data_IF_040019076137
#
_entry.id   IF_040019076137
#
_cell.length_a   1.000
_cell.length_b   1.000
_cell.length_c   1.000
_cell.angle_alpha   90.00
_cell.angle_beta   90.00
_cell.angle_gamma   90.00
#
_symmetry.space_group_name_H-M   'P 1'
#
loop_
_entity.id
_entity.type
_entity.pdbx_description
1 polymer ?
#
# COMPACT_ATOMS: atom_id res chain seq x y z
N UNK A 1 -12.34 -27.47 -13.30
CA UNK A 1 -12.06 -26.55 -14.08
C UNK A 1 -12.30 -24.61 -13.62
N UNK A 2 -11.22 -24.39 -13.80
CA UNK A 2 -11.51 -22.44 -13.76
C UNK A 2 -12.62 -21.85 -14.42
N UNK A 3 -13.74 -21.05 -13.23
CA UNK A 3 -14.69 -20.13 -13.55
C UNK A 3 -14.21 -19.82 -14.74
N UNK A 4 -14.67 -19.59 -15.75
CA UNK A 4 -14.86 -18.63 -17.32
C UNK A 4 -15.41 -17.08 -16.51
N UNK A 5 -14.79 -16.08 -17.15
CA UNK A 5 -15.44 -14.81 -17.48
C UNK A 5 -16.92 -15.00 -17.71
N UNK A 6 -17.88 -14.44 -17.02
CA UNK A 6 -19.49 -14.01 -17.54
C UNK A 6 -18.97 -12.73 -18.53
N UNK A 7 -20.19 -13.15 -19.79
CA UNK A 7 -20.01 -11.95 -20.50
C UNK A 7 -20.90 -10.87 -20.17
N UNK A 8 -21.16 -10.42 -18.93
CA UNK A 8 -21.44 -8.98 -18.71
C UNK A 8 -21.23 -8.91 -17.03
N UNK A 9 -21.00 -7.74 -16.73
CA UNK A 9 -20.63 -7.24 -15.54
C UNK A 9 -21.34 -6.08 -14.84
N UNK A 10 -21.92 -5.81 -13.46
CA UNK A 10 -22.21 -4.15 -13.14
C UNK A 10 -20.73 -3.87 -12.95
N UNK A 11 -19.79 -4.17 -12.91
CA UNK A 11 -18.56 -3.82 -12.67
C UNK A 11 -17.27 -4.77 -12.73
N UNK A 12 -16.30 -4.39 -13.48
CA UNK A 12 -14.68 -5.19 -13.35
C UNK A 12 -14.20 -4.27 -12.98
N UNK A 13 -13.46 -5.07 -11.85
CA UNK A 13 -12.06 -4.66 -11.20
C UNK A 13 -10.97 -5.71 -11.95
N UNK A 14 -9.90 -4.80 -11.92
CA UNK A 14 -8.64 -4.95 -12.80
C UNK A 14 -7.21 -5.02 -11.82
N UNK A 15 -6.98 -5.83 -11.59
CA UNK A 15 -6.21 -6.25 -10.85
C UNK A 15 -6.53 -6.68 -8.92
N UNK A 16 -5.70 -8.53 -8.31
CA UNK A 16 -6.31 -8.96 -7.72
C UNK A 16 -5.13 -8.77 -6.57
N UNK A 17 -4.69 -7.43 -6.02
CA UNK A 17 -4.24 -7.12 -4.97
C UNK A 17 -5.41 -6.57 -3.24
N UNK A 18 -4.68 -6.29 -2.94
CA UNK A 18 -5.64 -5.62 -1.53
C UNK A 18 -6.36 -4.69 -2.19
N UNK A 19 -6.37 -3.37 -3.09
CA UNK A 19 -7.35 -2.76 -3.89
C UNK A 19 -8.39 -3.35 -4.32
N UNK A 20 -8.16 -4.02 -5.60
CA UNK A 20 -9.35 -4.90 -6.32
C UNK A 20 -10.01 -5.57 -5.30
N UNK A 21 -9.18 -6.69 -4.04
CA UNK A 21 -9.92 -7.41 -3.18
C UNK A 21 -10.98 -6.43 -2.68
N UNK A 22 -10.73 -5.26 -1.97
CA UNK A 22 -11.37 -4.57 -0.98
C UNK A 22 -12.67 -3.91 -1.76
N UNK A 23 -12.24 -3.50 -2.74
CA UNK A 23 -13.24 -2.96 -3.75
C UNK A 23 -14.31 -4.09 -4.06
N UNK A 24 -13.85 -5.11 -4.78
CA UNK A 24 -15.03 -6.07 -4.70
C UNK A 24 -15.79 -6.17 -3.81
N UNK A 25 -15.22 -7.03 -2.54
CA UNK A 25 -16.10 -6.48 -1.20
C UNK A 25 -16.81 -5.72 -0.69
N UNK A 26 -16.59 -4.38 -0.66
CA UNK A 26 -17.59 -3.63 -0.48
C UNK A 26 -18.20 -3.15 -1.30
N UNK A 27 -18.16 -3.37 -2.78
CA UNK A 27 -19.41 -3.40 -3.94
C UNK A 27 -20.54 -4.37 -3.69
N UNK A 28 -19.80 -5.66 -3.58
CA UNK A 28 -20.52 -6.98 -3.07
C UNK A 28 -21.86 -6.54 -1.72
N UNK A 29 -20.92 -6.29 -0.76
CA UNK A 29 -21.75 -5.99 0.71
C UNK A 29 -22.53 -5.37 0.75
N UNK A 30 -22.41 -3.68 -0.56
CA UNK A 30 -23.47 -2.85 -0.81
C UNK A 30 -24.87 -3.36 -1.90
N UNK A 31 -24.31 -4.74 -2.08
CA UNK A 31 -25.77 -5.17 -3.27
C UNK A 31 -24.98 -4.83 -4.94
N UNK A 32 -23.60 -4.65 -5.14
CA UNK A 32 -23.57 -4.72 -6.61
C UNK A 32 -24.17 -6.22 -6.95
N UNK A 33 -24.61 -6.58 -7.46
CA UNK A 33 -24.81 -8.49 -7.97
C UNK A 33 -23.66 -8.47 -8.91
N UNK A 34 -23.36 -8.07 -9.69
CA UNK A 34 -22.21 -8.78 -10.42
C UNK A 34 -20.73 -8.05 -10.60
N UNK A 35 -20.06 -8.30 -9.29
CA UNK A 35 -18.68 -7.63 -9.59
C UNK A 35 -17.96 -8.72 -10.19
N UNK A 36 -17.28 -8.13 -11.43
CA UNK A 36 -15.84 -9.28 -11.61
C UNK A 36 -14.61 -9.11 -11.59
N UNK A 37 -13.48 -9.66 -10.75
CA UNK A 37 -12.19 -9.23 -10.50
C UNK A 37 -11.41 -10.38 -11.63
N UNK A 38 -10.74 -9.33 -12.38
CA UNK A 38 -9.83 -10.03 -13.37
C UNK A 38 -7.91 -10.03 -12.48
N UNK A 39 -7.85 -10.62 -12.28
CA UNK A 39 -5.74 -10.88 -11.58
C UNK A 39 -5.62 -11.73 -12.81
N UNK A 40 -4.02 -11.33 -13.28
CA UNK A 40 -3.11 -12.24 -14.35
C UNK A 40 -2.75 -13.39 -14.14
N UNK A 41 -2.29 -12.99 -12.64
CA UNK A 41 -1.27 -13.91 -11.45
C UNK A 41 -2.04 -15.39 -11.19
N UNK A 42 -1.49 -16.57 -11.22
CA UNK A 42 -2.25 -17.75 -10.84
C UNK A 42 -2.52 -17.51 -9.45
N UNK A 43 -2.53 -17.01 -8.93
CA UNK A 43 -2.71 -16.28 -7.24
C UNK A 43 -3.25 -14.75 -7.14
N UNK A 44 -3.88 -14.76 -5.76
CA UNK A 44 -4.18 -12.95 -5.70
C UNK A 44 -2.80 -12.80 -4.56
N UNK A 45 -2.73 -11.38 -4.88
CA UNK A 45 -1.81 -10.37 -4.13
C UNK A 45 0.05 -11.23 -4.53
N UNK A 46 0.47 -11.39 -5.73
CA UNK A 46 1.64 -11.88 -6.04
C UNK A 46 2.50 -10.52 -6.74
N UNK A 47 1.86 -9.86 -6.93
CA UNK A 47 2.26 -8.10 -6.77
C UNK A 47 2.79 -7.47 -5.04
N UNK A 48 3.18 -6.34 -5.33
CA UNK A 48 2.89 -5.31 -4.31
C UNK A 48 2.36 -5.81 -2.97
N UNK A 49 1.37 -6.52 -2.81
CA UNK A 49 0.44 -6.82 -1.61
C UNK A 49 1.32 -7.87 -1.26
N UNK A 50 1.74 -9.09 -1.63
CA UNK A 50 2.63 -9.83 -0.89
C UNK A 50 3.79 -10.31 -0.52
N UNK A 51 4.44 -8.45 -1.57
CA UNK A 51 5.85 -8.43 -0.89
C UNK A 51 6.15 -7.42 -0.02
N UNK A 52 5.43 -7.05 0.70
CA UNK A 52 5.07 -5.77 1.19
C UNK A 52 6.22 -6.18 2.97
N UNK A 53 6.28 -5.16 3.45
CA UNK A 53 6.95 -5.32 4.50
C UNK A 53 5.66 -5.33 6.03
N UNK A 54 4.60 -5.38 5.83
CA UNK A 54 3.17 -5.24 6.32
C UNK A 54 3.14 -3.97 7.36
N UNK A 55 3.79 -3.03 7.22
CA UNK A 55 3.78 -2.02 8.05
C UNK A 55 2.63 -1.23 8.27
N UNK A 56 2.20 -0.87 9.25
CA UNK A 56 0.68 0.16 9.33
C UNK A 56 0.81 1.41 9.68
N UNK A 57 0.69 2.59 9.22
CA UNK A 57 0.97 3.81 10.47
C UNK A 57 -0.03 4.94 10.10
N UNK A 58 -0.04 5.57 11.20
CA UNK A 58 -1.07 7.18 11.23
C UNK A 58 -0.09 8.34 10.80
N UNK A 59 1.11 7.99 10.45
CA UNK A 59 2.07 9.16 10.45
C UNK A 59 2.73 9.44 9.59
N UNK A 60 1.72 10.52 9.01
CA UNK A 60 1.38 10.78 7.67
C UNK A 60 1.53 12.19 7.52
N UNK A 61 1.81 12.96 6.91
CA UNK A 61 2.16 14.63 6.26
C UNK A 61 0.89 15.22 5.78
N UNK A 62 -0.31 14.67 5.23
CA UNK A 62 -1.39 15.19 4.96
C UNK A 62 -2.42 14.69 5.45
N UNK A 63 -3.65 15.47 5.60
CA UNK A 63 -4.39 15.10 6.54
C UNK A 63 -5.44 14.13 5.74
N UNK A 64 -5.57 13.92 4.32
CA UNK A 64 -6.12 12.75 3.48
C UNK A 64 -5.40 11.47 4.05
N UNK A 65 -4.29 11.49 4.23
CA UNK A 65 -3.51 10.00 4.11
C UNK A 65 -3.18 9.55 5.53
N UNK A 66 -3.61 11.01 6.75
CA UNK A 66 -4.20 10.55 8.48
C UNK A 66 -4.96 9.76 8.32
N UNK A 67 -6.49 10.53 8.03
CA UNK A 67 -7.63 9.97 8.03
C UNK A 67 -8.24 8.19 7.32
N UNK A 68 -7.43 8.51 6.28
CA UNK A 68 -6.91 7.14 5.62
C UNK A 68 -6.83 6.25 6.22
N UNK A 69 -5.83 6.00 6.90
CA UNK A 69 -4.98 4.88 7.94
C UNK A 69 -6.08 5.16 9.38
N UNK A 70 -6.54 6.14 9.60
CA UNK A 70 -7.59 6.12 10.91
C UNK A 70 -8.66 4.99 10.82
N UNK A 71 -9.21 5.61 9.78
CA UNK A 71 -10.26 4.39 9.34
C UNK A 71 -9.88 2.86 8.90
N UNK A 72 -8.88 3.07 7.51
CA UNK A 72 -7.90 1.31 7.89
C UNK A 72 -7.94 0.64 8.81
N UNK A 73 -6.98 1.08 9.64
CA UNK A 73 -6.06 0.28 11.13
C UNK A 73 -7.86 0.13 11.96
N UNK A 74 -8.75 1.28 12.18
CA UNK A 74 -9.93 0.81 12.46
C UNK A 74 -10.67 -0.02 12.27
N UNK A 75 -10.46 -0.31 11.08
CA UNK A 75 -11.12 -1.55 10.31
C UNK A 75 -10.68 -3.30 10.41
N UNK A 76 -9.36 -2.73 10.54
CA UNK A 76 -8.43 -4.24 10.73
C UNK A 76 -8.43 -3.93 11.97
N UNK A 77 -8.26 -3.64 13.65
CA UNK A 77 -9.06 -3.71 14.40
C UNK A 77 -9.95 -4.51 14.66
N UNK A 78 -11.38 -4.93 14.08
CA UNK A 78 -12.66 -5.28 14.26
C UNK A 78 -12.47 -6.49 13.00
N UNK A 79 -11.30 -6.52 12.24
CA UNK A 79 -11.21 -7.43 10.74
C UNK A 79 -11.52 -9.11 11.54
N UNK A 80 -11.22 -9.77 12.57
CA UNK A 80 -11.72 -11.06 12.50
C UNK A 80 -13.04 -11.04 13.12
N UNK A 81 -13.55 -10.09 13.67
CA UNK A 81 -15.06 -10.02 14.22
C UNK A 81 -16.03 -10.40 12.33
N UNK A 82 -15.78 -9.08 11.60
CA UNK A 82 -16.36 -8.99 10.66
C UNK A 82 -15.88 -9.89 9.38
N UNK A 83 -14.72 -10.32 9.28
CA UNK A 83 -14.24 -11.08 8.25
C UNK A 83 -14.04 -12.16 8.59
N UNK A 84 -14.19 -13.06 9.43
CA UNK A 84 -13.77 -14.34 9.95
C UNK A 84 -12.41 -14.60 9.87
N UNK A 85 -11.38 -13.44 9.74
CA UNK A 85 -10.19 -13.64 9.39
C UNK A 85 -9.28 -12.72 10.13
N UNK A 86 -8.54 -13.93 10.98
CA UNK A 86 -7.01 -12.96 11.70
C UNK A 86 -6.17 -12.10 11.01
N UNK A 87 -5.64 -11.14 11.34
CA UNK A 87 -4.81 -10.21 10.19
C UNK A 87 -3.51 -10.21 11.02
N UNK A 88 -3.44 -10.57 12.30
CA UNK A 88 -2.48 -10.44 13.12
C UNK A 88 -1.91 -9.14 13.38
N UNK A 89 -2.91 -8.19 13.66
CA UNK A 89 -2.34 -6.75 13.92
C UNK A 89 -1.73 -6.31 15.37
N UNK A 90 -0.15 -6.17 14.90
CA UNK A 90 0.15 -6.11 16.30
C UNK A 90 0.43 -4.00 16.32
N UNK A 91 0.09 -3.56 17.54
CA UNK A 91 0.89 -2.74 18.08
C UNK A 91 1.95 -2.38 18.83
N UNK A 92 3.09 -2.21 17.64
CA UNK A 92 4.73 -2.23 18.57
C UNK A 92 5.03 -1.20 18.27
N UNK A 93 4.10 -0.16 17.70
CA UNK A 93 4.57 0.97 17.10
C UNK A 93 5.66 1.48 16.30
N UNK A 94 5.38 2.66 15.73
CA UNK A 94 6.12 3.31 14.28
C UNK A 94 7.45 4.55 15.17
N UNK A 95 8.73 4.16 14.98
CA UNK A 95 9.65 5.21 15.10
C UNK A 95 10.49 6.14 14.30
N UNK A 96 10.01 6.99 13.72
CA UNK A 96 10.99 7.59 12.61
C UNK A 96 11.95 7.99 13.27
N UNK A 97 13.33 8.16 12.84
CA UNK A 97 14.82 8.82 13.21
C UNK A 97 15.07 9.86 12.78
N UNK A 98 15.24 11.27 12.67
CA UNK A 98 15.93 11.84 12.38
C UNK A 98 17.13 12.66 12.33
N UNK A 99 18.18 12.80 11.35
CA UNK A 99 19.88 13.16 11.72
C UNK A 99 19.23 14.72 11.36
N UNK A 100 18.52 15.70 10.67
CA UNK A 100 18.89 16.89 10.65
C UNK A 100 17.70 17.65 11.45
N UNK A 101 18.15 19.05 11.63
CA UNK A 101 17.18 19.77 12.21
C UNK A 101 15.91 20.60 11.16
N UNK A 102 16.10 20.64 9.26
CA UNK A 102 15.37 20.61 8.98
C UNK A 102 13.95 19.66 8.76
N UNK A 103 14.33 18.20 8.82
CA UNK A 103 13.44 17.23 8.64
C UNK A 103 12.56 17.15 10.12
N UNK A 104 13.64 17.55 11.02
CA UNK A 104 13.01 17.54 12.46
C UNK A 104 11.64 18.79 12.67
N UNK A 105 11.51 19.82 12.31
CA UNK A 105 10.77 20.80 11.83
C UNK A 105 9.96 20.33 11.05
N UNK A 106 9.65 19.66 9.94
CA UNK A 106 8.99 19.54 9.38
C UNK A 106 7.75 18.32 10.28
N UNK A 107 8.36 17.19 10.54
CA UNK A 107 8.13 16.21 11.32
C UNK A 107 7.05 16.57 12.30
N UNK A 108 7.73 17.75 13.32
CA UNK A 108 6.93 18.39 14.29
C UNK A 108 5.39 18.71 13.78
N UNK A 109 5.72 19.84 12.46
CA UNK A 109 4.49 20.35 12.01
C UNK A 109 3.17 18.99 11.51
N UNK A 110 4.08 18.15 11.26
CA UNK A 110 3.34 16.65 10.71
C UNK A 110 2.74 15.94 12.23
N UNK A 111 3.38 16.12 12.97
CA UNK A 111 2.57 15.51 14.57
C UNK A 111 1.56 16.73 14.79
N UNK A 112 2.07 17.67 14.78
CA UNK A 112 1.12 18.73 15.28
C UNK A 112 -0.42 18.56 13.98
N UNK A 113 -0.38 18.29 13.31
CA UNK A 113 -1.61 18.23 12.34
C UNK A 113 -2.48 16.70 12.80
N UNK A 114 -1.12 15.44 12.70
CA UNK A 114 -1.77 14.05 13.13
C UNK A 114 -2.62 14.36 14.69
N UNK A 115 -2.09 14.93 15.47
CA UNK A 115 -2.62 15.21 16.94
C UNK A 115 -3.85 16.08 16.72
N UNK A 116 -4.00 17.05 15.73
CA UNK A 116 -5.39 17.63 15.61
C UNK A 116 -6.51 16.93 15.07
N UNK A 117 -6.12 15.52 14.60
CA UNK A 117 -7.08 14.65 13.87
C UNK A 117 -7.23 13.48 14.45
N UNK A 118 -6.56 13.22 16.36
CA UNK A 118 -6.79 12.59 16.99
C UNK A 118 -5.50 11.21 17.27
N UNK A 119 -4.65 11.71 16.23
CA UNK A 119 -3.58 10.53 16.06
C UNK A 119 -2.59 10.78 17.46
N UNK A 120 -2.07 10.00 18.55
CA UNK A 120 -1.48 10.16 19.62
C UNK A 120 0.40 10.28 19.31
N UNK A 121 0.26 10.93 18.13
CA UNK A 121 2.00 11.13 18.05
C UNK A 121 2.74 11.91 18.75
N UNK A 122 3.92 11.68 19.30
CA UNK A 122 4.67 12.75 19.60
C UNK A 122 6.64 13.00 19.53
N UNK A 123 6.65 13.85 19.76
CA UNK A 123 8.22 14.25 19.23
C UNK A 123 9.37 13.50 20.54
N UNK A 124 9.93 12.88 20.02
CA UNK A 124 10.96 12.24 21.14
C UNK A 124 12.06 12.34 20.66
N UNK A 125 13.11 12.77 21.85
CA UNK A 125 14.38 13.34 21.67
C UNK A 125 15.54 11.90 22.04
N UNK A 126 16.39 12.12 22.36
CA UNK A 126 17.47 10.88 21.96
C UNK A 126 17.64 10.16 23.13
N UNK A 127 17.39 10.67 24.29
CA UNK A 127 16.56 9.92 25.39
C UNK A 127 15.61 8.85 25.34
N UNK A 128 14.53 9.57 25.13
CA UNK A 128 13.62 8.37 24.49
C UNK A 128 13.86 7.70 23.52
N UNK A 129 14.67 7.77 22.42
CA UNK A 129 14.96 6.98 20.96
C UNK A 129 15.40 5.89 21.96
N UNK A 130 16.30 6.03 22.77
CA UNK A 130 17.26 5.26 23.39
C UNK A 130 16.25 4.57 24.42
N UNK A 131 15.27 4.68 24.91
CA UNK A 131 14.63 3.67 25.57
C UNK A 131 13.61 2.68 24.67
N UNK A 132 12.88 3.53 23.63
CA UNK A 132 12.47 2.93 22.85
C UNK A 132 12.86 1.63 21.98
N UNK A 133 14.52 1.96 21.51
CA UNK A 133 15.43 1.12 20.61
C UNK A 133 16.29 1.41 21.13
N UNK A 134 16.70 0.53 22.43
CA UNK A 134 18.11 0.45 23.13
C UNK A 134 19.36 -0.23 21.92
N UNK A 135 18.85 -1.02 20.70
CA UNK A 135 19.72 -1.62 19.78
C UNK A 135 20.28 -0.49 18.43
N UNK A 136 19.80 0.49 19.00
CA UNK A 136 20.04 0.98 17.71
C UNK A 136 21.26 2.05 17.78
N UNK A 137 22.30 2.38 17.21
CA UNK A 137 23.23 3.47 17.51
C UNK A 137 22.82 5.09 17.03
N UNK A 138 22.78 5.63 17.70
CA UNK A 138 22.37 7.31 18.02
C UNK A 138 23.03 8.35 17.26
N UNK A 139 24.23 8.08 16.84
CA UNK A 139 25.34 8.73 16.62
C UNK A 139 24.29 9.65 15.09
N UNK A 140 24.70 10.84 15.33
CA UNK A 140 23.80 11.94 14.53
C UNK A 140 22.78 12.34 14.74
N UNK A 141 21.72 11.52 15.15
CA UNK A 141 20.96 11.76 15.05
C UNK A 141 20.08 12.97 16.07
N UNK A 142 19.76 14.01 15.78
CA UNK A 142 18.59 15.35 16.35
C UNK A 142 17.34 15.05 17.21
N UNK A 143 16.56 14.03 16.80
CA UNK A 143 15.19 13.41 17.31
C UNK A 143 14.50 12.51 16.49
N UNK A 144 13.29 12.47 16.51
CA UNK A 144 12.81 11.61 16.47
C UNK A 144 11.50 11.36 15.81
N UNK A 145 10.36 11.01 15.69
CA UNK A 145 8.69 11.04 16.28
C UNK A 145 8.15 9.60 16.10
N UNK A 146 6.98 9.63 17.64
CA UNK A 146 7.06 8.02 17.57
C UNK A 146 4.97 8.12 18.12
N UNK A 147 4.63 7.01 17.34
CA UNK A 147 3.20 6.77 17.86
C UNK A 147 2.91 5.09 17.81
N UNK A 148 2.50 5.41 19.01
CA UNK A 148 2.71 3.54 19.35
C UNK A 148 1.07 2.98 19.09
N UNK A 149 0.17 3.34 18.38
CA UNK A 149 -0.80 2.83 17.47
C UNK A 149 -0.37 2.41 16.39
N UNK A 150 0.56 2.49 15.53
CA UNK A 150 1.32 2.22 14.62
C UNK A 150 1.73 0.66 14.70
N UNK A 151 1.86 -0.08 13.70
CA UNK A 151 2.30 -1.20 13.64
C UNK A 151 2.27 -2.35 12.65
N UNK A 152 2.40 -3.31 12.74
CA UNK A 152 2.63 -4.79 11.67
C UNK A 152 0.84 -5.38 11.60
N UNK A 153 1.43 -5.67 10.36
CA UNK A 153 -0.44 -6.60 10.27
C UNK A 153 -0.08 -7.93 9.13
N UNK A 154 -0.57 -8.77 8.87
CA UNK A 154 -0.31 -9.86 8.03
C UNK A 154 -0.82 -9.55 6.91
N UNK A 155 -0.21 -8.90 5.51
CA UNK A 155 -0.68 -8.65 4.47
C UNK A 155 -1.52 -9.78 3.57
N UNK A 156 -1.28 -11.02 3.76
CA UNK A 156 -2.46 -12.15 3.71
C UNK A 156 -3.62 -12.70 4.24
N UNK A 157 -3.13 -12.58 5.15
CA UNK A 157 -4.58 -12.80 5.80
C UNK A 157 -5.39 -11.19 5.70
N UNK A 158 -4.95 -9.96 5.47
CA UNK A 158 -5.69 -9.09 4.97
C UNK A 158 -6.55 -9.37 3.78
N UNK A 159 -5.56 -9.52 2.67
CA UNK A 159 -5.94 -10.36 1.33
C UNK A 159 -7.09 -11.10 1.18
N UNK A 160 -6.75 -11.97 2.05
CA UNK A 160 -7.63 -12.93 2.03
C UNK A 160 -9.11 -13.16 2.48
N UNK A 161 -8.91 -12.65 3.64
CA UNK A 161 -10.25 -11.82 4.34
C UNK A 161 -11.00 -10.96 3.11
N UNK A 162 -10.58 -10.62 2.35
CA UNK A 162 -11.57 -9.55 1.20
C UNK A 162 -11.41 -10.21 0.19
N UNK A 163 -11.03 -11.45 -0.02
CA UNK A 163 -10.94 -12.21 -1.28
C UNK A 163 -12.08 -13.42 -1.02
N UNK A 164 -12.42 -13.88 0.54
CA UNK A 164 -13.07 -14.96 0.76
C UNK A 164 -14.54 -13.99 0.99
N UNK A 165 -14.69 -13.12 1.56
CA UNK A 165 -15.70 -12.60 1.89
C UNK A 165 -16.77 -12.04 0.45
N UNK A 166 -15.36 -11.33 -0.19
CA UNK A 166 -16.36 -11.18 -1.59
C UNK A 166 -16.94 -12.10 -2.32
N UNK A 167 -16.47 -13.57 -2.41
CA UNK A 167 -16.33 -14.67 -2.84
C UNK A 167 -17.92 -15.01 -2.20
N UNK A 168 -18.23 -15.52 -0.75
CA UNK A 168 -18.67 -15.37 -0.65
C UNK A 168 -20.13 -15.01 -0.18
N UNK A 169 -20.07 -13.27 -0.84
CA UNK A 169 -21.15 -12.35 -1.07
C UNK A 169 -21.30 -12.13 -2.69
N UNK A 170 -20.95 -13.10 -3.30
CA UNK A 170 -21.10 -13.11 -4.99
C UNK A 170 -20.59 -12.67 -5.95
N UNK A 171 -19.30 -12.05 -5.36
CA UNK A 171 -18.27 -11.49 -6.27
C UNK A 171 -17.62 -12.57 -6.92
N UNK A 172 -17.99 -12.42 -8.37
CA UNK A 172 -16.38 -13.11 -9.18
C UNK A 172 -15.31 -13.14 -9.33
N UNK A 173 -13.94 -13.90 -8.29
CA UNK A 173 -12.84 -13.59 -8.29
C UNK A 173 -11.87 -14.76 -9.46
N UNK A 174 -11.18 -14.29 -10.51
CA UNK A 174 -10.86 -14.80 -11.41
C UNK A 174 -9.09 -14.77 -10.96
N UNK A 175 -8.60 -15.71 -11.45
CA UNK A 175 -7.09 -15.81 -11.47
C UNK A 175 -6.84 -16.32 -12.78
N UNK A 176 -5.28 -15.95 -12.95
CA UNK A 176 -4.88 -16.35 -14.13
C UNK A 176 -5.68 -15.41 -15.27
N UNK A 177 -5.78 -14.61 -15.42
CA UNK A 177 -7.12 -13.75 -16.47
C UNK A 177 -6.70 -12.00 -16.78
N UNK A 178 -5.64 -12.33 -17.70
CA UNK A 178 -5.06 -10.88 -18.27
C UNK A 178 -6.33 -10.00 -18.63
N UNK A 179 -6.78 -8.51 -18.66
CA UNK A 179 -7.22 -7.66 -19.36
C UNK A 179 -6.33 -7.35 -20.38
N UNK A 180 -6.46 -7.23 -21.56
CA UNK A 180 -5.25 -7.23 -22.81
C UNK A 180 -6.21 -5.93 -23.95
N UNK A 181 -7.25 -5.26 -23.58
CA UNK A 181 -8.12 -4.44 -24.35
C UNK A 181 -9.25 -3.91 -23.65
N UNK A 182 -9.37 -2.63 -23.54
CA UNK A 182 -10.82 -1.91 -22.79
C UNK A 182 -10.91 -1.00 -24.08
N UNK A 183 -12.68 -1.34 -24.28
CA UNK A 183 -12.85 -0.35 -25.69
C UNK A 183 -14.13 -0.17 -25.20
N UNK A 184 -14.04 1.25 -25.09
CA UNK A 184 -16.01 1.52 -24.87
C UNK A 184 -16.39 2.38 -25.80
N UNK A 185 -17.95 1.83 -26.36
CA UNK A 185 -18.74 1.77 -26.95
C UNK A 185 -20.06 2.13 -26.04
N UNK A 186 -21.30 3.50 -26.55
CA UNK A 186 -22.68 3.07 -26.03
C UNK A 186 -22.43 3.75 -24.88
N UNK A 187 -21.51 3.83 -23.83
CA UNK A 187 -21.46 4.09 -22.97
C UNK A 187 -21.25 2.69 -21.90
N UNK A 188 -20.75 2.01 -22.37
CA UNK A 188 -20.47 0.36 -21.84
C UNK A 188 -18.77 0.24 -22.14
N UNK A 189 -18.21 0.23 -21.27
CA UNK A 189 -16.67 -0.62 -21.17
C UNK A 189 -16.96 -2.13 -21.97
N UNK A 190 -16.04 -2.66 -22.49
CA UNK A 190 -15.66 -4.05 -23.09
C UNK A 190 -14.24 -4.27 -22.98
N UNK A 191 -14.44 -5.18 -21.82
CA UNK A 191 -12.66 -5.86 -21.47
C UNK A 191 -12.47 -7.13 -22.46
N UNK A 192 -11.32 -7.01 -22.79
CA UNK A 192 -11.40 -8.02 -23.32
C UNK A 192 -10.32 -8.88 -22.72
N UNK A 193 -9.78 -10.18 -22.34
CA UNK A 193 -8.97 -11.56 -21.66
C UNK A 193 -8.14 -11.60 -22.39
N UNK A 194 -6.92 -12.34 -22.05
CA UNK A 194 -5.82 -12.76 -22.78
C UNK A 194 -6.31 -14.11 -23.69
N UNK A 195 -7.54 -14.92 -23.15
CA UNK A 195 -8.16 -16.31 -23.99
C UNK A 195 -9.23 -15.33 -25.12
N UNK A 196 -9.69 -14.55 -25.25
CA UNK A 196 -10.30 -13.85 -26.12
C UNK A 196 -11.82 -13.77 -25.56
N UNK A 197 -11.92 -13.69 -24.57
CA UNK A 197 -12.93 -13.81 -23.60
C UNK A 197 -13.44 -12.22 -23.31
N UNK A 198 -14.69 -11.72 -23.71
CA UNK A 198 -15.14 -10.32 -23.72
C UNK A 198 -15.98 -10.09 -22.46
N UNK A 199 -15.85 -9.27 -21.53
CA UNK A 199 -16.86 -8.81 -20.59
C UNK A 199 -17.30 -7.65 -20.78
N UNK A 200 -18.91 -7.20 -20.84
CA UNK A 200 -19.56 -6.09 -21.17
C UNK A 200 -20.00 -5.14 -19.65
N UNK A 201 -19.59 -4.21 -19.35
CA UNK A 201 -19.64 -3.28 -17.89
C UNK A 201 -19.91 -1.92 -18.42
N UNK A 202 -20.93 -1.46 -17.82
CA UNK A 202 -21.00 0.01 -17.32
C UNK A 202 -19.72 1.05 -16.10
N UNK A 203 -19.47 -0.14 -15.78
CA UNK A 203 -18.16 0.66 -14.38
C UNK A 203 -16.99 -0.29 -15.06
N UNK A 204 -15.82 -0.21 -15.01
CA UNK A 204 -14.49 -0.69 -15.38
C UNK A 204 -13.45 0.01 -13.71
N UNK A 205 -12.84 -0.47 -13.08
CA UNK A 205 -12.01 0.20 -12.14
C UNK A 205 -10.28 -0.55 -12.86
N UNK A 206 -9.53 0.50 -12.85
CA UNK A 206 -7.81 0.30 -12.35
C UNK A 206 -7.45 -0.09 -11.38
N UNK A 207 -7.29 -0.99 -10.68
CA UNK A 207 -6.43 -1.27 -9.59
C UNK A 207 -5.50 -2.16 -9.73
N UNK A 208 -4.12 -2.48 -10.75
CA UNK A 208 -3.31 -3.23 -10.97
C UNK A 208 -2.05 -2.67 -10.47
N UNK A 209 -1.72 -2.14 -9.19
CA UNK A 209 -0.84 -1.52 -8.77
C UNK A 209 0.20 -1.06 -10.13
N UNK A 210 1.38 -1.85 -9.48
CA UNK A 210 2.03 -0.94 -10.43
C UNK A 210 2.35 -1.30 -12.10
N UNK A 211 1.19 -1.74 -12.45
CA UNK A 211 1.02 -1.95 -13.67
C UNK A 211 -0.11 -1.25 -14.06
N UNK A 212 -0.98 -0.40 -13.29
CA UNK A 212 -2.14 0.58 -13.57
C UNK A 212 -1.50 2.00 -14.84
N UNK A 213 -0.48 1.83 -15.10
CA UNK A 213 -0.11 2.61 -15.89
C UNK A 213 -0.66 1.95 -16.95
N UNK A 214 -0.16 0.34 -17.67
CA UNK A 214 0.18 -0.17 -18.88
C UNK A 214 -1.83 -0.53 -19.03
N UNK A 215 -2.33 -0.56 -17.89
CA UNK A 215 -3.83 -1.20 -17.88
C UNK A 215 -4.24 0.06 -18.35
N UNK A 216 -3.99 1.72 -18.11
CA UNK A 216 -4.71 2.61 -17.99
C UNK A 216 -4.52 2.84 -19.76
N UNK A 217 -3.49 2.82 -20.42
CA UNK A 217 -3.13 2.78 -21.44
C UNK A 217 -4.16 1.71 -22.44
N UNK A 218 -4.48 0.37 -22.48
CA UNK A 218 -5.64 -0.24 -22.96
C UNK A 218 -6.58 0.74 -22.88
N UNK A 219 -6.62 1.63 -22.03
CA UNK A 219 -8.39 2.25 -22.38
C UNK A 219 -8.20 4.05 -22.80
N UNK A 220 -7.22 4.31 -23.22
CA UNK A 220 -6.29 5.13 -23.98
C UNK A 220 -6.01 6.61 -22.61
N UNK A 221 -5.83 5.78 -21.48
CA UNK A 221 -5.72 7.03 -20.48
C UNK A 221 -4.09 6.82 -19.98
N UNK A 222 -3.44 7.77 -20.02
CA UNK A 222 -1.87 8.04 -19.29
C UNK A 222 -2.36 8.27 -17.80
N UNK A 223 -2.00 7.26 -17.31
CA UNK A 223 -1.85 7.53 -15.85
C UNK A 223 -0.18 7.43 -15.51
N UNK A 224 -0.08 8.61 -14.46
CA UNK A 224 1.58 9.16 -13.84
C UNK A 224 1.74 7.73 -12.87
N UNK A 225 2.06 7.11 -13.08
CA UNK A 225 2.21 6.21 -11.95
C UNK A 225 3.27 5.15 -12.26
N UNK A 226 4.39 4.97 -11.91
CA UNK A 226 6.02 4.49 -12.32
C UNK A 226 6.21 2.93 -11.22
N UNK A 227 6.60 2.20 -11.56
CA UNK A 227 6.87 0.75 -11.31
C UNK A 227 8.64 1.23 -10.58
N UNK A 228 8.57 1.20 -9.08
CA UNK A 228 10.10 1.72 -8.72
C UNK A 228 10.23 0.32 -7.90
N UNK A 229 11.30 -0.05 -7.90
CA UNK A 229 11.65 -1.64 -7.43
C UNK A 229 12.58 -0.96 -6.00
N UNK A 230 11.78 -1.92 -4.67
CA UNK A 230 12.28 -2.17 -3.38
C UNK A 230 12.59 -3.55 -2.89
N UNK A 231 13.68 -3.72 -2.71
CA UNK A 231 14.37 -4.31 -2.05
C UNK A 231 14.32 -4.48 -0.25
N UNK A 232 13.79 -6.05 -0.16
CA UNK A 232 14.15 -6.34 1.05
C UNK A 232 14.98 -7.73 1.55
N UNK A 233 15.57 -7.43 2.66
CA UNK A 233 16.28 -8.75 3.50
C UNK A 233 15.57 -9.03 4.81
N UNK A 234 15.79 -10.39 5.10
CA UNK A 234 15.11 -10.95 6.56
C UNK A 234 15.96 -11.65 6.91
N UNK A 235 17.07 -11.35 8.05
CA UNK A 235 18.14 -11.78 9.25
C UNK A 235 17.43 -13.31 9.56
N UNK A 236 18.46 -14.31 9.73
CA UNK A 236 18.52 -15.59 10.92
C UNK A 236 17.39 -14.96 12.25
N UNK A 237 17.56 -15.68 12.76
CA UNK A 237 16.99 -15.35 14.73
C UNK A 237 18.07 -14.50 14.65
N UNK A 238 17.73 -13.70 15.69
CA UNK A 238 18.72 -12.88 16.50
C UNK A 238 18.35 -13.13 18.24
N UNK A 239 19.55 -13.99 18.87
CA UNK A 239 19.46 -14.04 20.17
C UNK A 239 19.19 -13.14 21.03
N UNK A 240 18.28 -12.71 22.17
CA UNK A 240 17.89 -12.11 22.36
C UNK A 240 17.27 -10.64 22.18
N UNK A 241 16.84 -11.14 20.86
CA UNK A 241 15.92 -9.99 20.01
C UNK A 241 14.59 -9.67 20.96
N UNK A 242 14.38 -8.79 21.49
CA UNK A 242 13.29 -8.03 22.36
C UNK A 242 11.67 -8.11 21.68
N UNK A 243 10.57 -8.80 22.24
CA UNK A 243 9.33 -8.61 21.75
C UNK A 243 8.35 -7.75 21.26
N UNK A 244 8.97 -6.98 21.61
CA UNK A 244 8.28 -5.45 21.52
C UNK A 244 8.98 -4.34 20.67
N UNK A 245 10.02 -5.23 19.87
CA UNK A 245 11.11 -4.26 19.09
C UNK A 245 9.64 -3.66 18.07
N UNK A 246 10.09 -2.19 18.18
CA UNK A 246 9.19 -1.49 17.01
C UNK A 246 9.64 -1.53 15.99
N UNK A 247 8.57 -1.05 14.94
CA UNK A 247 8.76 -0.47 13.29
C UNK A 247 9.61 0.63 13.14
N UNK A 248 10.94 0.68 12.84
CA UNK A 248 12.11 2.10 13.24
C UNK A 248 12.53 2.58 11.60
N UNK A 249 12.09 3.82 11.60
CA UNK A 249 12.46 3.76 9.78
C UNK A 249 13.39 5.31 10.39
N UNK A 250 14.75 4.92 9.66
CA UNK A 250 15.93 5.93 9.64
C UNK A 250 15.94 6.81 8.58
N UNK A 251 14.80 8.03 8.72
CA UNK A 251 14.43 8.75 7.06
C UNK A 251 15.22 9.15 6.47
N UNK A 252 16.68 9.74 6.73
CA UNK A 252 17.64 10.10 5.97
C UNK A 252 17.98 9.05 4.75
N UNK A 253 18.27 7.93 5.18
CA UNK A 253 18.75 6.79 4.88
C UNK A 253 17.47 6.21 3.96
N UNK A 254 16.28 6.60 4.49
CA UNK A 254 15.46 6.08 3.78
C UNK A 254 15.09 4.20 4.14
N UNK A 255 15.60 3.68 5.36
CA UNK A 255 16.40 2.55 5.81
C UNK A 255 15.08 2.29 6.51
N UNK A 256 13.94 1.16 6.52
CA UNK A 256 13.41 0.72 8.04
C UNK A 256 13.76 -0.65 8.29
N UNK A 257 13.69 -1.08 9.24
CA UNK A 257 13.67 -2.24 10.51
C UNK A 257 12.29 -2.44 10.84
N UNK A 258 12.14 -3.59 10.98
CA UNK A 258 10.75 -4.23 12.21
C UNK A 258 11.28 -5.64 12.61
N UNK A 259 10.96 -6.35 13.79
CA UNK A 259 10.58 -7.74 14.03
C UNK A 259 9.95 -8.61 13.13
N UNK A 260 10.65 -9.61 12.46
CA UNK A 260 10.05 -10.29 11.72
C UNK A 260 10.63 -12.18 12.19
N UNK A 261 9.49 -12.89 12.90
CA UNK A 261 9.79 -14.18 13.35
C UNK A 261 10.33 -13.81 14.83
N UNK A 262 11.41 -14.61 14.61
CA UNK A 262 12.77 -14.47 14.99
C UNK A 262 13.89 -13.27 15.45
N UNK A 263 13.84 -12.91 13.85
CA UNK A 263 15.23 -12.18 13.22
C UNK A 263 14.39 -10.59 12.74
N UNK A 264 14.84 -9.63 12.26
CA UNK A 264 15.07 -8.34 11.73
C UNK A 264 14.28 -8.49 10.28
N UNK A 265 13.39 -8.50 9.67
CA UNK A 265 13.04 -7.70 8.29
C UNK A 265 13.69 -6.36 8.27
N UNK A 266 14.37 -5.82 7.26
CA UNK A 266 14.93 -4.54 6.68
C UNK A 266 14.25 -4.42 5.55
N UNK A 267 14.86 -2.66 4.83
CA UNK A 267 14.66 -2.09 3.18
C UNK A 267 15.25 -1.13 3.63
N UNK A 268 15.62 -0.64 2.47
CA UNK A 268 15.94 0.46 2.04
C UNK A 268 15.87 0.75 0.32
N UNK A 269 15.17 2.12 0.76
CA UNK A 269 14.95 2.64 -0.52
C UNK A 269 15.83 2.89 -1.68
N UNK A 270 16.18 2.79 -2.92
CA UNK A 270 17.53 3.10 -3.31
C UNK A 270 16.71 4.58 -4.49
N UNK A 271 16.90 5.89 -3.95
CA UNK A 271 16.28 6.95 -4.53
C UNK A 271 16.80 7.29 -6.24
N UNK A 272 17.49 6.31 -6.81
CA UNK A 272 17.81 6.36 -7.85
C UNK A 272 17.66 5.43 -8.37
N UNK A 273 16.75 4.50 -8.15
CA UNK A 273 16.38 3.52 -8.72
C UNK A 273 15.52 3.87 -9.82
N UNK A 274 15.65 3.46 -11.17
CA UNK A 274 15.07 4.03 -12.49
C UNK A 274 13.77 3.05 -12.67
N UNK A 275 12.56 3.45 -13.05
CA UNK A 275 11.07 2.86 -13.70
C UNK A 275 11.13 1.61 -14.20
N UNK A 276 10.77 0.81 -13.74
CA UNK A 276 11.01 -0.62 -14.51
C UNK A 276 10.22 -1.39 -14.04
N UNK A 277 9.85 -2.99 -14.23
CA UNK A 277 9.36 -4.33 -13.44
C UNK A 277 10.33 -5.23 -13.13
N UNK A 278 11.43 -4.74 -13.43
CA UNK A 278 12.96 -6.04 -12.74
C UNK A 278 12.56 -5.84 -11.17
N UNK A 279 12.07 -7.18 -10.93
CA UNK A 279 12.16 -7.68 -9.29
C UNK A 279 13.04 -8.43 -8.67
N UNK A 280 14.56 -8.44 -9.59
CA UNK A 280 15.48 -9.12 -9.13
C UNK A 280 16.03 -8.57 -8.20
N UNK A 281 17.26 -9.05 -7.19
CA UNK A 281 17.70 -8.59 -6.09
C UNK A 281 19.08 -7.80 -6.81
N UNK A 282 19.28 -6.64 -6.83
CA UNK A 282 20.69 -6.10 -6.80
C UNK A 282 21.07 -6.54 -5.87
N UNK A 283 22.55 -6.84 -6.14
CA UNK A 283 23.69 -7.52 -4.98
C UNK A 283 24.65 -5.70 -4.47
N UNK A 284 24.94 -4.94 -5.78
CA UNK A 284 25.54 -3.83 -5.17
C UNK A 284 24.25 -2.73 -4.05
N UNK A 285 23.15 -2.97 -4.36
CA UNK A 285 22.29 -1.88 -3.93
C UNK A 285 22.11 -2.89 -2.39
N UNK A 286 22.05 -4.06 -2.20
CA UNK A 286 21.70 -4.82 -1.43
C UNK A 286 23.14 -5.01 -0.11
N UNK A 287 24.22 -5.21 -0.94
CA UNK A 287 25.62 -4.56 -0.02
C UNK A 287 25.26 -3.17 0.73
N UNK A 288 25.22 -1.98 -0.11
CA UNK A 288 24.83 -0.63 0.51
C UNK A 288 23.92 -0.84 1.59
N UNK A 289 22.98 -1.49 1.48
CA UNK A 289 22.06 -1.65 2.64
C UNK A 289 22.05 -2.18 3.80
N UNK A 290 23.25 -3.38 3.29
CA UNK A 290 23.29 -4.21 4.55
C UNK A 290 24.32 -3.20 5.95
N UNK A 291 25.45 -2.66 4.68
CA UNK A 291 26.28 -1.45 5.35
C UNK A 291 26.05 -0.53 5.79
N UNK A 292 24.40 -0.18 5.99
CA UNK A 292 23.78 1.43 6.13
C UNK A 292 22.69 0.41 7.79
N UNK A 293 21.99 -0.91 7.43
CA UNK A 293 21.41 -1.55 8.39
C UNK A 293 22.06 -1.79 9.35
N UNK A 294 23.65 -2.13 9.59
CA UNK A 294 24.96 -2.47 10.60
C UNK A 294 24.81 -1.23 11.02
N UNK A 295 25.49 -0.37 10.37
CA UNK A 295 26.03 1.54 10.72
C UNK A 295 24.58 1.93 11.84
N UNK A 296 23.31 1.61 12.02
CA UNK A 296 22.23 1.94 12.45
C UNK A 296 22.29 1.17 13.52
N UNK A 297 21.99 -0.34 13.22
CA UNK A 297 21.74 -1.57 13.81
C UNK A 297 22.79 -2.33 14.25
N UNK A 298 23.71 -2.43 15.11
CA UNK A 298 25.00 -2.84 15.30
C UNK A 298 24.84 -4.19 15.58
N UNK A 299 23.31 -4.47 16.02
CA UNK A 299 23.66 -6.22 16.31
C UNK A 299 23.13 -6.75 15.00
N UNK A 300 22.93 -6.33 13.89
CA UNK A 300 22.79 -6.93 12.69
C UNK A 300 24.25 -7.81 11.69
N UNK A 301 25.26 -6.96 12.44
CA UNK A 301 26.78 -7.59 12.28
C UNK A 301 26.68 -8.94 12.14
N UNK A 302 26.34 -9.61 12.78
CA UNK A 302 26.15 -11.16 13.80
C UNK A 302 25.42 -11.86 12.86
N UNK A 303 24.59 -11.24 11.94
CA UNK A 303 23.79 -11.91 11.32
C UNK A 303 23.31 -12.34 10.07
N UNK A 304 22.84 -13.61 9.74
CA UNK A 304 22.76 -14.15 8.31
C UNK A 304 21.30 -13.59 7.53
N UNK A 305 21.59 -13.46 6.44
CA UNK A 305 20.36 -13.24 5.39
C UNK A 305 19.56 -14.69 5.46
N UNK A 306 18.65 -14.68 5.90
CA UNK A 306 17.71 -16.08 5.59
C UNK A 306 16.94 -16.22 4.30
N UNK A 307 16.39 -15.18 3.98
CA UNK A 307 15.44 -14.85 2.59
C UNK A 307 15.75 -13.13 2.14
N UNK A 308 15.71 -13.03 1.36
CA UNK A 308 15.54 -11.69 -0.09
C UNK A 308 14.54 -11.96 -1.12
N UNK A 309 14.20 -10.52 -1.28
CA UNK A 309 13.43 -9.93 -2.40
C UNK A 309 13.12 -8.47 -2.80
N UNK A 310 12.47 -8.93 -4.19
CA UNK A 310 12.44 -7.09 -3.95
C UNK A 310 10.82 -7.49 -4.77
N UNK A 311 10.46 -6.50 -4.34
CA UNK A 311 8.67 -6.17 -5.03
C UNK A 311 8.90 -4.39 -5.70
N UNK A 312 7.65 -3.94 -6.14
CA UNK A 312 7.56 -3.24 -7.21
C UNK A 312 6.45 -1.77 -6.31
N UNK A 313 7.04 -0.45 -5.90
CA UNK A 313 6.17 0.37 -5.43
C UNK A 313 5.95 1.04 -6.80
N UNK A 314 4.08 1.45 -6.83
CA UNK A 314 3.68 2.26 -7.25
C UNK A 314 3.53 3.68 -7.16
N UNK A 315 4.49 4.61 -7.96
CA UNK A 315 5.32 5.55 -7.35
C UNK A 315 4.22 7.02 -8.29
N UNK A 316 3.91 7.72 -7.71
CA UNK A 316 2.95 9.17 -8.37
C UNK A 316 4.00 10.43 -8.30
N UNK A 317 3.71 11.50 -9.04
CA UNK A 317 4.61 12.55 -8.76
C UNK A 317 4.60 12.94 -7.70
N UNK A 318 3.19 13.07 -6.47
CA UNK A 318 3.14 14.13 -5.52
C UNK A 318 3.15 12.57 -4.36
N UNK A 319 3.70 11.08 -4.20
CA UNK A 319 3.59 10.06 -4.01
C UNK A 319 2.21 10.13 -2.84
N UNK A 320 0.76 10.30 -3.49
CA UNK A 320 -0.43 10.10 -3.00
C UNK A 320 -1.06 9.79 -4.24
N UNK A 321 -1.95 8.61 -3.60
CA UNK A 321 -2.81 7.59 -4.66
C UNK A 321 -3.77 8.01 -5.59
N UNK A 322 -4.17 7.53 -6.57
CA UNK A 322 -5.28 8.51 -7.94
C UNK A 322 -6.05 7.49 -7.48
N UNK A 323 -7.38 7.92 -6.81
CA UNK A 323 -8.26 7.73 -6.10
C UNK A 323 -10.04 8.15 -7.18
N UNK A 324 -10.73 7.67 -7.87
CA UNK A 324 -12.00 8.16 -8.39
C UNK A 324 -12.03 8.07 -9.93
N UNK A 325 -13.19 8.37 -10.31
CA UNK A 325 -13.10 8.59 -11.77
C UNK A 325 -12.27 9.42 -12.13
N UNK A 326 -12.21 8.76 -13.73
CA UNK A 326 -11.17 9.31 -14.72
C UNK A 326 -11.90 10.40 -15.32
N UNK A 327 -11.99 11.39 -15.81
CA UNK A 327 -11.94 12.58 -16.29
C UNK A 327 -12.01 12.16 -17.58
N UNK A 328 -13.22 12.72 -18.98
CA UNK A 328 -13.28 12.19 -19.98
C UNK A 328 -13.23 10.88 -20.69
N UNK A 329 -13.53 9.81 -19.53
CA UNK A 329 -13.42 8.30 -19.55
C UNK A 329 -14.76 8.03 -18.56
N UNK A 330 -15.57 8.17 -19.18
CA UNK A 330 -16.93 8.07 -17.85
C UNK A 330 -17.27 6.09 -18.30
N UNK A 331 -17.31 5.72 -16.88
CA UNK A 331 -17.40 4.14 -16.47
C UNK A 331 -15.87 4.07 -16.32
N UNK A 332 -14.97 4.63 -16.57
CA UNK A 332 -13.63 4.71 -15.57
C UNK A 332 -13.42 5.06 -14.55
N UNK A 333 -12.58 4.22 -13.80
CA UNK A 333 -12.74 4.35 -12.05
C UNK A 333 -10.90 3.78 -12.13
N UNK A 334 -10.07 4.87 -11.31
CA UNK A 334 -8.53 4.69 -10.71
C UNK A 334 -8.51 4.59 -9.25
N UNK A 335 -8.31 3.47 -8.77
CA UNK A 335 -7.46 3.37 -7.20
C UNK A 335 -6.17 2.69 -7.35
N UNK A 336 -5.44 3.03 -7.72
CA UNK A 336 -3.47 2.82 -7.64
C UNK A 336 -2.68 4.41 -7.64
N UNK A 337 -1.62 3.84 -7.16
CA UNK A 337 -0.66 4.73 -7.05
C UNK A 337 -0.06 4.96 -5.94
N UNK A 338 -0.44 4.18 -4.85
CA UNK A 338 -0.24 3.95 -3.56
C UNK A 338 1.42 4.77 -2.95
N UNK A 339 2.28 4.83 -3.79
CA UNK A 339 3.86 5.32 -3.09
C UNK A 339 4.29 4.38 -1.99
N UNK A 340 3.91 2.98 -1.67
CA UNK A 340 4.55 2.27 -0.90
C UNK A 340 3.50 2.01 0.78
N UNK A 341 2.68 2.72 0.48
CA UNK A 341 1.77 2.73 1.58
C UNK A 341 0.28 2.34 1.31
N UNK A 342 0.02 1.10 0.13
CA UNK A 342 -1.04 0.91 -0.36
C UNK A 342 -1.62 0.02 0.80
N UNK A 343 -1.17 -0.87 1.48
CA UNK A 343 -1.24 -1.87 2.39
C UNK A 343 -2.36 -1.20 3.49
N UNK A 344 -1.67 -0.49 4.04
CA UNK A 344 -2.56 0.29 5.02
C UNK A 344 -3.33 1.17 4.63
N UNK A 345 -3.79 1.19 3.40
CA UNK A 345 -5.24 2.22 3.00
C UNK A 345 -6.13 1.92 2.12
N UNK A 346 -5.51 -0.01 1.80
CA UNK A 346 -6.77 -0.87 1.03
C UNK A 346 -7.91 -1.27 1.82
N UNK A 347 -7.79 -1.58 3.25
CA UNK A 347 -9.30 -1.46 3.91
C UNK A 347 -10.22 -0.38 3.37
N UNK A 348 -9.75 1.05 3.88
CA UNK A 348 -10.97 1.92 3.63
C UNK A 348 -10.70 2.60 2.22
N UNK A 349 -9.80 2.03 1.00
CA UNK A 349 -9.86 2.88 -0.27
C UNK A 349 -10.84 2.01 -1.03
N UNK A 350 -10.88 0.38 -0.54
CA UNK A 350 -12.35 -0.34 -1.06
C UNK A 350 -13.56 0.60 -0.67
N UNK A 351 -13.73 0.85 0.31
CA UNK A 351 -14.77 1.39 0.91
C UNK A 351 -15.25 2.67 0.29
N UNK A 352 -14.13 3.59 0.10
CA UNK A 352 -14.30 4.66 -0.52
C UNK A 352 -14.67 4.70 -2.09
N UNK A 353 -14.11 3.68 -2.69
CA UNK A 353 -14.47 3.61 -4.24
C UNK A 353 -15.68 3.16 -4.30
N UNK A 354 -16.07 2.16 -3.73
CA UNK A 354 -17.72 1.13 -3.80
C UNK A 354 -18.71 2.53 -3.21
N UNK A 355 -18.17 3.80 -2.87
CA UNK A 355 -19.16 5.06 -2.43
C UNK A 355 -19.12 5.66 -3.74
N UNK A 356 -18.30 6.54 -4.73
CA UNK A 356 -17.67 6.28 -5.74
C UNK A 356 -18.40 6.02 -6.79
N UNK A 357 -18.78 4.42 -6.79
CA UNK A 357 -19.32 4.04 -8.26
C UNK A 357 -20.40 3.88 -7.93
N UNK A 358 -20.82 3.77 -6.32
CA UNK A 358 -23.00 3.55 -6.33
C UNK A 358 -23.29 5.02 -6.27
N UNK A 359 -22.59 5.72 -5.67
CA UNK A 359 -23.10 6.90 -5.05
C UNK A 359 -22.84 8.19 -6.00
N UNK A 360 -22.31 8.16 -6.61
CA UNK A 360 -21.46 9.44 -7.09
C UNK A 360 -20.14 10.02 -6.32
N UNK A 361 -20.04 9.93 -5.37
CA UNK A 361 -19.04 10.79 -4.72
C UNK A 361 -18.85 9.50 -3.24
N UNK A 362 -17.35 9.82 -2.86
CA UNK A 362 -17.27 9.61 -1.57
C UNK A 362 -17.34 10.57 -0.58
N UNK A 363 -18.35 9.66 0.48
CA UNK A 363 -18.65 10.59 1.64
C UNK A 363 -18.22 10.01 2.82
N UNK A 364 -17.58 9.23 3.39
CA UNK A 364 -17.19 8.80 4.51
C UNK A 364 -15.70 9.40 4.69
N UNK A 365 -14.95 9.78 3.73
CA UNK A 365 -13.73 10.37 3.34
C UNK A 365 -13.92 11.16 2.34
N UNK A 366 -13.60 12.54 2.21
CA UNK A 366 -13.26 13.45 1.24
C UNK A 366 -12.07 13.07 0.53
N UNK A 367 -12.23 12.32 -0.89
CA UNK A 367 -10.93 12.00 -1.65
C UNK A 367 -10.76 12.62 -2.79
N UNK A 368 -11.58 13.99 -2.56
CA UNK A 368 -11.58 14.90 -4.33
C UNK A 368 -10.02 15.37 -4.27
N UNK A 369 -9.45 15.67 -3.51
CA UNK A 369 -7.89 15.97 -3.57
C UNK A 369 -7.11 14.24 -4.29
N UNK A 370 -7.35 13.47 -4.16
CA UNK A 370 -6.79 12.35 -4.84
C UNK A 370 -7.30 12.15 -6.21
N UNK A 371 -8.15 12.68 -6.82
CA UNK A 371 -8.34 12.78 -8.49
C UNK A 371 -7.49 12.72 -9.59
N UNK A 372 -7.07 12.46 -10.26
CA UNK A 372 -6.16 12.21 -11.31
C UNK A 372 -6.08 13.38 -12.08
N UNK A 373 -7.17 14.51 -11.81
CA UNK A 373 -7.00 15.69 -12.27
C UNK A 373 -6.21 17.20 -11.85
N UNK A 374 -5.61 16.35 -10.27
CA UNK A 374 -4.98 17.35 -9.59
C UNK A 374 -3.48 17.82 -10.61
N UNK A 375 -3.21 16.78 -11.05
CA UNK A 375 -1.84 16.74 -11.99
C UNK A 375 -2.30 17.93 -13.16
N UNK A 376 -2.83 18.22 -13.81
CA UNK A 376 -3.32 18.95 -14.85
C UNK A 376 -3.40 19.97 -14.35
N UNK A 377 -4.33 20.54 -13.32
CA UNK A 377 -4.68 21.64 -12.59
C UNK A 377 -3.31 22.18 -11.39
N UNK A 378 -2.04 21.17 -11.44
CA UNK A 378 -1.67 21.84 -10.48
C UNK A 378 -1.70 22.09 -9.37
N UNK A 379 -2.40 21.17 -8.63
CA UNK A 379 -2.84 21.13 -7.22
C UNK A 379 -2.17 19.96 -6.53
N UNK A 380 -1.04 19.44 -7.00
CA UNK A 380 -0.59 18.33 -6.37
C UNK A 380 -0.19 18.80 -4.78
N UNK A 381 0.08 18.01 -4.09
CA UNK A 381 0.10 17.82 -2.83
C UNK A 381 0.93 16.87 -2.20
N UNK A 382 2.56 17.36 -1.84
CA UNK A 382 3.02 15.92 -1.99
C UNK A 382 3.00 15.28 -0.19
N UNK A 383 2.95 13.94 -0.39
CA UNK A 383 3.23 13.72 1.12
C UNK A 383 4.74 13.04 1.14
N UNK A 384 5.26 14.01 2.77
CA UNK A 384 6.88 14.00 3.15
C UNK A 384 7.22 13.01 3.36
N UNK A 385 6.03 12.18 4.45
CA UNK A 385 6.69 10.97 5.22
C UNK A 385 6.31 9.44 4.55
N UNK A 386 7.44 9.60 3.29
CA UNK A 386 7.16 8.17 2.40
C UNK A 386 8.82 8.27 2.25
N UNK A 387 9.53 6.67 1.84
CA UNK A 387 10.60 6.00 1.91
C UNK A 387 10.80 5.17 1.30
#
# INVERSE_FOLDING_TARGET
MGLSPPPTADVVVIGGGIMGASIAYHLARRGCANVVVLERGEMFGLGSTGLNAGGVRHQFSTAVNIELSKMSIGMMERFADEMDQEVGLKRCGYLFLLDNDADLVQFRANVALQNSLGVPSTVVGRDEIARLVPEADLSGLVGGTWCPRDGLVDPNGLLQGFVSNGRRLGATLLTGTAAVAIERRGGVCRVVTGDGTTIEAPVVVIAAGPWSAEVGALAGIDLPIQPIRRQVAVTSQIVGLRGDFPFVIDFSRALYVHREGGGILTGMSNRDELPGFDTSVDEDWRLRHVEQAIARFPLLADAKISAEWAGLYEVTPDDQPIMGAVADHDGVFVCAGFSGHGLMHGPVAGLLMAEEILDGRAHTIDISTLGMDRFAAGRSAGEYNVV
#
